data_IF_399697966490
#
_entry.id   IF_399697966490
#
_cell.length_a   1.000
_cell.length_b   1.000
_cell.length_c   1.000
_cell.angle_alpha   90.00
_cell.angle_beta   90.00
_cell.angle_gamma   90.00
#
_symmetry.space_group_name_H-M   'P 1'
#
loop_
_entity.id
_entity.type
_entity.pdbx_description
1 polymer ?
#
# COMPACT_ATOMS: atom_id res chain seq x y z
N UNK A 1 -26.39 23.29 -4.06
CA UNK A 1 -25.97 21.76 -3.98
C UNK A 1 -25.85 21.90 -2.20
N UNK A 2 -26.33 20.51 -1.81
CA UNK A 2 -26.22 19.84 -0.42
C UNK A 2 -24.47 19.75 -0.03
N UNK A 3 -24.04 20.21 1.16
CA UNK A 3 -22.64 19.54 1.52
C UNK A 3 -22.47 18.62 0.93
N UNK A 4 -23.12 17.45 1.04
CA UNK A 4 -22.98 15.75 0.31
C UNK A 4 -22.29 16.11 -0.91
N UNK A 5 -22.90 16.63 -1.70
CA UNK A 5 -22.79 16.77 -3.13
C UNK A 5 -21.37 17.47 -3.42
N UNK A 6 -21.23 18.14 -2.66
CA UNK A 6 -19.73 19.23 -2.54
C UNK A 6 -18.61 18.02 -2.30
N UNK A 7 -19.03 17.31 -1.23
CA UNK A 7 -18.29 16.25 -1.13
C UNK A 7 -17.41 15.21 -1.55
N UNK A 8 -18.96 14.84 -2.34
CA UNK A 8 -18.84 13.47 -3.45
C UNK A 8 -18.08 14.14 -4.95
N UNK A 9 -18.25 15.15 -5.30
CA UNK A 9 -17.51 15.66 -5.98
C UNK A 9 -16.03 15.93 -5.81
N UNK A 10 -16.03 16.47 -4.73
CA UNK A 10 -14.57 16.55 -4.48
C UNK A 10 -13.59 15.20 -4.22
N UNK A 11 -14.63 14.16 -3.43
CA UNK A 11 -13.66 12.69 -3.38
C UNK A 11 -13.34 12.34 -5.04
N UNK A 12 -14.49 12.85 -5.96
CA UNK A 12 -14.43 11.82 -7.53
C UNK A 12 -13.18 12.67 -8.04
N UNK A 13 -12.84 13.98 -8.23
CA UNK A 13 -11.87 14.65 -8.75
C UNK A 13 -10.39 13.69 -7.93
N UNK A 14 -10.80 13.92 -6.21
CA UNK A 14 -9.22 13.14 -6.38
C UNK A 14 -9.23 11.65 -6.78
N UNK A 15 -9.86 10.93 -6.36
CA UNK A 15 -9.98 9.81 -7.37
C UNK A 15 -9.62 9.57 -8.71
N UNK A 16 -9.82 10.91 -9.75
CA UNK A 16 -9.32 11.22 -10.79
C UNK A 16 -7.92 11.65 -10.90
N UNK A 17 -7.33 12.17 -9.88
CA UNK A 17 -6.02 12.76 -9.40
C UNK A 17 -5.11 11.65 -9.18
N UNK A 18 -5.73 10.58 -8.27
CA UNK A 18 -4.64 9.44 -7.63
C UNK A 18 -3.50 9.28 -8.48
N UNK A 19 -4.08 8.54 -9.91
CA UNK A 19 -2.90 8.01 -10.89
C UNK A 19 -1.49 9.15 -10.71
N UNK A 20 -2.36 10.23 -10.93
CA UNK A 20 -0.64 11.56 -10.92
C UNK A 20 0.41 10.81 -10.04
N UNK A 21 0.40 10.20 -9.01
CA UNK A 21 0.97 10.26 -7.72
C UNK A 21 2.06 9.01 -8.06
N UNK A 22 1.11 8.35 -8.99
CA UNK A 22 2.28 7.37 -10.22
C UNK A 22 3.03 7.48 -11.11
N UNK A 23 2.25 8.25 -12.28
CA UNK A 23 2.74 9.00 -13.51
C UNK A 23 3.21 10.00 -13.30
N UNK A 24 3.65 10.55 -12.83
CA UNK A 24 4.30 11.99 -12.55
C UNK A 24 5.46 11.25 -11.94
N UNK A 25 6.03 10.68 -10.66
CA UNK A 25 7.06 10.23 -10.56
C UNK A 25 7.86 8.99 -11.85
N UNK A 26 7.37 8.54 -12.43
CA UNK A 26 7.54 7.79 -13.72
C UNK A 26 8.06 8.59 -14.85
N UNK A 27 7.05 9.39 -15.06
CA UNK A 27 7.50 10.76 -16.31
C UNK A 27 9.09 11.59 -15.71
N UNK A 28 9.04 11.86 -15.08
CA UNK A 28 10.02 12.60 -14.11
C UNK A 28 11.73 11.85 -13.58
N UNK A 29 10.99 10.26 -13.63
CA UNK A 29 11.92 9.57 -13.31
C UNK A 29 12.42 9.84 -11.55
N UNK A 30 11.36 9.76 -10.75
CA UNK A 30 11.74 10.77 -9.56
C UNK A 30 11.79 9.75 -8.93
N UNK A 31 11.74 8.25 -8.66
CA UNK A 31 11.50 7.30 -7.67
C UNK A 31 10.44 6.81 -7.44
N UNK A 32 9.66 6.50 -6.31
CA UNK A 32 8.83 5.83 -6.00
C UNK A 32 7.42 6.75 -6.20
N UNK A 33 6.50 6.18 -5.62
CA UNK A 33 4.97 6.62 -6.17
C UNK A 33 4.67 7.85 -4.95
N UNK A 34 4.30 8.37 -4.97
CA UNK A 34 3.72 9.95 -3.89
C UNK A 34 2.96 8.67 -2.94
N UNK A 35 3.71 8.94 -1.51
CA UNK A 35 3.40 8.10 -0.30
C UNK A 35 3.59 6.82 -0.48
N UNK A 36 4.24 6.14 -1.11
CA UNK A 36 4.89 4.90 -1.40
C UNK A 36 6.60 4.83 -1.36
N UNK A 37 6.97 6.21 -0.61
CA UNK A 37 8.81 6.25 -0.48
C UNK A 37 9.13 4.98 0.89
N UNK A 38 10.05 4.40 0.58
CA UNK A 38 11.13 3.81 1.55
C UNK A 38 12.11 4.80 2.01
N UNK A 39 13.29 3.73 2.40
CA UNK A 39 14.00 4.83 3.22
C UNK A 39 15.08 5.16 2.23
N UNK A 40 15.74 3.62 1.39
CA UNK A 40 16.50 3.80 0.51
C UNK A 40 15.87 5.18 -0.40
N UNK A 41 14.65 5.75 -0.84
CA UNK A 41 14.67 6.12 -1.90
C UNK A 41 14.61 7.36 -1.09
N UNK A 42 14.09 7.76 0.33
CA UNK A 42 14.35 8.83 1.17
C UNK A 42 15.95 9.54 0.92
N UNK A 43 16.80 8.42 1.35
CA UNK A 43 17.98 8.24 1.24
C UNK A 43 18.94 9.12 -0.21
N UNK A 44 18.07 8.46 -1.36
CA UNK A 44 18.25 9.54 -2.70
C UNK A 44 17.79 10.63 -2.83
N UNK A 45 16.70 10.73 -2.27
CA UNK A 45 15.95 12.34 -2.54
C UNK A 45 16.32 13.15 -1.55
N UNK A 46 16.51 13.35 -0.28
CA UNK A 46 16.87 14.27 0.06
C UNK A 46 18.58 13.92 1.09
N UNK A 47 19.44 12.92 0.67
CA UNK A 47 20.54 12.48 1.77
C UNK A 47 20.38 12.11 2.77
N UNK A 48 19.79 12.11 3.41
CA UNK A 48 19.25 11.23 4.78
C UNK A 48 18.37 10.39 4.89
N UNK A 49 18.18 9.60 5.80
CA UNK A 49 16.98 9.04 6.22
C UNK A 49 16.23 9.50 8.10
N UNK A 50 15.32 10.65 7.95
CA UNK A 50 15.16 10.58 9.58
C UNK A 50 15.10 9.54 10.60
N UNK A 51 15.17 9.83 11.65
CA UNK A 51 15.87 8.60 12.80
C UNK A 51 14.02 8.03 13.09
N UNK A 52 13.44 8.91 13.45
CA UNK A 52 11.75 8.32 13.23
C UNK A 52 11.55 7.51 12.42
N UNK A 53 11.69 8.05 11.02
CA UNK A 53 11.35 6.94 9.87
C UNK A 53 11.99 5.57 9.87
N UNK A 54 13.20 5.37 9.93
CA UNK A 54 14.10 4.04 10.61
C UNK A 54 13.68 3.28 11.88
N UNK A 55 13.15 4.25 12.90
CA UNK A 55 12.34 3.31 13.82
C UNK A 55 11.47 2.71 13.81
N UNK A 56 10.27 3.57 12.97
CA UNK A 56 9.10 3.08 12.58
C UNK A 56 9.44 1.97 11.62
N UNK A 57 10.01 2.14 10.83
CA UNK A 57 10.36 1.30 9.37
C UNK A 57 10.39 -0.36 9.78
N UNK A 58 11.28 0.16 11.06
CA UNK A 58 12.18 -1.61 11.54
C UNK A 58 10.79 -2.18 12.80
N UNK A 59 9.64 -1.65 12.70
CA UNK A 59 8.18 -2.14 13.99
C UNK A 59 7.85 -2.80 12.84
N UNK A 60 7.42 -2.95 11.78
CA UNK A 60 7.13 -4.20 10.94
C UNK A 60 8.18 -4.59 9.65
N UNK A 61 8.02 -5.58 9.08
CA UNK A 61 8.26 -6.26 7.63
C UNK A 61 7.52 -7.04 7.66
N UNK A 62 6.84 -6.71 6.14
CA UNK A 62 6.11 -7.43 5.56
C UNK A 62 6.07 -8.64 5.17
N UNK A 63 5.54 -9.76 5.47
CA UNK A 63 5.67 -11.09 5.25
C UNK A 63 6.16 -11.41 3.68
N UNK A 64 5.36 -10.52 2.30
CA UNK A 64 5.93 -10.61 1.16
C UNK A 64 6.12 -9.51 0.73
N UNK A 65 7.70 -8.65 1.22
CA UNK A 65 7.83 -7.52 0.26
C UNK A 65 7.64 -7.30 -1.83
N UNK A 66 7.15 -6.60 -1.84
CA UNK A 66 6.68 -5.81 -3.49
C UNK A 66 5.72 -7.06 -3.95
N UNK A 67 4.74 -7.75 -3.21
CA UNK A 67 4.26 -8.62 -3.34
C UNK A 67 4.88 -9.79 -4.68
N UNK A 68 5.98 -10.16 -3.97
CA UNK A 68 6.83 -11.14 -4.89
C UNK A 68 7.68 -11.97 -4.12
N UNK A 69 7.41 -13.31 -4.32
CA UNK A 69 8.21 -14.48 -3.36
C UNK A 69 9.71 -14.53 -4.26
N UNK A 70 10.15 -14.50 -3.18
CA UNK A 70 11.75 -15.02 -2.95
C UNK A 70 12.16 -15.37 -4.06
N UNK A 71 12.78 -14.77 -5.00
CA UNK A 71 13.31 -14.85 -6.44
C UNK A 71 12.93 -15.73 -7.36
N UNK A 72 11.59 -14.47 -7.26
CA UNK A 72 10.49 -14.55 -8.45
C UNK A 72 9.98 -12.99 -9.02
N UNK A 73 11.07 -11.98 -8.63
CA UNK A 73 11.48 -10.54 -8.45
C UNK A 73 12.02 -10.41 -9.74
N UNK A 74 12.74 -11.16 -10.58
CA UNK A 74 13.62 -11.42 -12.09
C UNK A 74 12.53 -12.41 -12.92
N UNK A 75 11.17 -13.10 -12.47
CA UNK A 75 10.56 -13.63 -13.35
C UNK A 75 10.05 -12.61 -14.03
N UNK A 76 9.42 -13.52 -15.59
CA UNK A 76 7.94 -12.32 -16.09
C UNK A 76 6.71 -12.18 -15.65
N UNK A 77 6.65 -11.51 -16.58
CA UNK A 77 4.93 -10.65 -15.37
C UNK A 77 4.06 -11.56 -14.97
N UNK A 78 3.65 -13.02 -15.72
CA UNK A 78 3.03 -14.23 -15.15
C UNK A 78 3.31 -14.71 -13.40
N UNK A 79 4.15 -14.44 -13.40
CA UNK A 79 5.02 -15.07 -12.40
C UNK A 79 4.44 -14.29 -10.96
N UNK A 80 4.87 -13.08 -11.05
CA UNK A 80 4.96 -11.44 -10.66
C UNK A 80 3.13 -11.54 -9.98
N UNK A 81 2.68 -11.11 -11.54
CA UNK A 81 0.90 -11.37 -11.16
C UNK A 81 0.40 -12.48 -10.81
N UNK A 82 0.72 -13.68 -10.86
CA UNK A 82 0.46 -14.44 -9.21
C UNK A 82 0.82 -14.56 -8.04
N UNK A 83 2.01 -14.05 -7.84
CA UNK A 83 2.54 -13.67 -6.56
C UNK A 83 1.49 -12.40 -6.24
N UNK A 84 1.40 -11.61 -6.68
CA UNK A 84 0.20 -10.45 -6.74
C UNK A 84 -1.00 -10.85 -5.90
N UNK A 85 -1.53 -11.84 -7.17
CA UNK A 85 -3.24 -12.17 -7.27
C UNK A 85 -3.18 -13.41 -5.70
N UNK A 86 -1.69 -13.79 -5.53
CA UNK A 86 -2.03 -14.91 -3.85
C UNK A 86 -2.06 -14.05 -3.09
N UNK A 87 -1.27 -12.77 -3.04
CA UNK A 87 -0.93 -11.74 -1.65
C UNK A 87 -2.51 -11.10 -1.65
N UNK A 88 -3.50 -10.87 -2.50
CA UNK A 88 -4.10 -10.47 -2.39
C UNK A 88 -5.44 -11.71 -1.97
N UNK A 89 -5.36 -12.27 -2.46
CA UNK A 89 -6.50 -13.53 -2.01
C UNK A 89 -6.19 -14.00 0.10
N UNK A 90 -5.25 -13.98 0.19
CA UNK A 90 -4.07 -14.35 1.78
C UNK A 90 -4.41 -13.27 2.65
N UNK A 91 -4.76 -12.03 1.86
CA UNK A 91 -4.48 -10.62 2.68
C UNK A 91 -5.71 -10.43 2.86
N UNK A 92 -6.84 -10.85 2.29
CA UNK A 92 -8.41 -10.97 2.07
C UNK A 92 -9.32 -12.19 2.96
N UNK A 93 -8.54 -12.97 3.42
CA UNK A 93 -8.53 -14.28 3.47
C UNK A 93 -7.98 -13.95 5.31
N UNK A 94 -7.13 -13.37 5.76
CA UNK A 94 -6.66 -13.41 6.88
C UNK A 94 -7.54 -11.99 7.49
N UNK A 95 -7.76 -10.38 6.78
CA UNK A 95 -8.65 -9.95 7.00
C UNK A 95 -10.22 -10.31 7.14
N UNK A 96 -10.62 -11.13 6.86
CA UNK A 96 -12.17 -11.47 7.05
C UNK A 96 -12.27 -12.56 8.29
N UNK A 97 -10.76 -13.54 8.37
CA UNK A 97 -10.83 -14.09 9.96
C UNK A 97 -10.62 -13.63 10.79
N UNK A 98 -10.07 -12.56 11.12
CA UNK A 98 -9.68 -11.72 12.24
C UNK A 98 -10.63 -10.86 12.37
N UNK A 99 -11.54 -10.26 11.23
CA UNK A 99 -12.84 -9.45 11.52
C UNK A 99 -13.80 -10.30 12.39
N UNK A 100 -14.50 -11.36 11.78
CA UNK A 100 -14.85 -12.57 12.00
C UNK A 100 -14.43 -12.96 13.81
N UNK A 101 -13.43 -13.29 14.27
CA UNK A 101 -12.85 -13.19 15.31
C UNK A 101 -13.11 -12.11 16.28
N UNK A 102 -12.93 -10.69 16.07
CA UNK A 102 -12.90 -9.72 16.63
C UNK A 102 -14.31 -9.63 17.21
N UNK A 103 -15.69 -9.94 15.95
CA UNK A 103 -17.15 -9.86 16.04
C UNK A 103 -17.23 -11.22 17.52
N UNK A 104 -16.98 -12.34 16.98
CA UNK A 104 -17.00 -13.32 18.03
C UNK A 104 -16.87 -13.07 19.45
N UNK A 105 -15.59 -12.27 20.05
CA UNK A 105 -14.69 -11.74 21.04
C UNK A 105 -15.94 -10.35 21.51
N UNK A 106 -16.06 -9.55 20.31
CA UNK A 106 -16.75 -8.78 21.04
C UNK A 106 -18.17 -8.06 21.23
N UNK A 107 -18.84 -9.43 20.81
CA UNK A 107 -20.27 -9.24 20.91
C UNK A 107 -20.66 -9.90 21.75
N UNK A 108 -21.05 -9.33 22.66
CA UNK A 108 -21.90 -9.85 24.12
C UNK A 108 -22.99 -10.44 23.88
N UNK A 109 -23.14 -12.03 24.44
CA UNK A 109 -24.14 -12.54 23.99
C UNK A 109 -25.01 -12.12 25.20
N UNK A 110 -25.73 -11.52 25.13
CA UNK A 110 -27.73 -11.37 25.43
C UNK A 110 -27.97 -12.16 26.13
#
# INVERSE_FOLDING_TARGET
MRTTSKLWLGLILLAFLSPLGLLLPEYFKAGDAWGEWGAETLQELVGYVPQGFTRLSALWSAPVPDYAFQGWEEKGLGNLSFAYISSAVIGIGITVAVVILLGKFLIKKD
#
